data_IF_546828000173
#
_entry.id   IF_546828000173
#
_cell.length_a   1.000
_cell.length_b   1.000
_cell.length_c   1.000
_cell.angle_alpha   90.00
_cell.angle_beta   90.00
_cell.angle_gamma   90.00
#
_symmetry.space_group_name_H-M   'P 1'
#
loop_
_entity.id
_entity.type
_entity.pdbx_description
1 polymer ?
#
# COMPACT_ATOMS: atom_id res chain seq x y z
N UNK A 1 -5.24 10.87 3.73
CA UNK A 1 -6.04 10.63 3.24
C UNK A 1 -6.74 9.02 3.49
N UNK A 2 -8.13 8.34 3.13
CA UNK A 2 -9.04 6.71 3.59
C UNK A 2 -7.83 6.07 3.20
N UNK A 3 -7.24 4.94 3.95
CA UNK A 3 -6.64 3.61 4.39
C UNK A 3 -7.59 3.30 2.58
N UNK A 4 -8.83 3.12 3.03
CA UNK A 4 -9.64 2.15 1.67
C UNK A 4 -9.34 2.74 0.02
N UNK A 5 -8.65 3.94 0.01
CA UNK A 5 -8.58 4.63 -0.49
C UNK A 5 -7.28 4.59 -1.34
N UNK A 6 -6.57 4.06 -0.27
CA UNK A 6 -5.00 3.28 -0.56
C UNK A 6 -5.08 2.22 -1.21
N UNK A 7 -5.71 1.21 -0.47
CA UNK A 7 -6.11 -0.06 -0.93
C UNK A 7 -6.41 -0.07 -2.65
N UNK A 8 -7.31 0.53 -2.29
CA UNK A 8 -8.21 -0.01 -3.79
C UNK A 8 -7.41 0.55 -4.98
N UNK A 9 -6.49 1.60 -4.19
CA UNK A 9 -5.41 2.02 -5.47
C UNK A 9 -4.12 1.09 -5.93
N UNK A 10 -3.86 -0.24 -4.48
CA UNK A 10 -2.67 -0.93 -4.58
C UNK A 10 -3.31 -2.09 -5.67
N UNK A 11 -4.63 -2.20 -5.15
CA UNK A 11 -5.48 -3.94 -5.98
C UNK A 11 -5.21 -3.40 -7.27
N UNK A 12 -5.69 -2.29 -7.74
CA UNK A 12 -5.63 -1.84 -9.08
C UNK A 12 -4.40 -1.77 -9.72
N UNK A 13 -3.18 -1.63 -9.34
CA UNK A 13 -2.42 -1.40 -9.86
C UNK A 13 -1.69 -3.27 -9.48
N UNK A 14 -2.13 -4.38 -9.19
CA UNK A 14 -2.00 -5.38 -8.82
C UNK A 14 -0.90 -5.68 -8.23
N UNK A 15 -1.07 -5.08 -6.69
CA UNK A 15 -0.96 -5.12 -5.25
C UNK A 15 -1.85 -6.13 -4.79
N UNK A 16 -1.48 -7.06 -4.21
CA UNK A 16 -2.33 -7.81 -3.34
C UNK A 16 -1.17 -7.97 -1.48
N UNK A 17 -2.50 -8.13 -0.73
CA UNK A 17 -1.55 -8.66 0.51
C UNK A 17 -1.00 -10.06 0.77
N UNK A 18 0.11 -9.88 1.08
CA UNK A 18 1.11 -11.02 1.02
C UNK A 18 1.07 -11.64 2.80
N UNK A 19 0.61 -11.23 3.70
CA UNK A 19 0.24 -11.39 4.71
C UNK A 19 -0.39 -10.13 5.45
N UNK A 20 -0.60 -10.46 6.96
CA UNK A 20 -0.91 -9.95 7.91
C UNK A 20 0.31 -9.78 9.07
N UNK A 21 0.22 -8.67 9.24
CA UNK A 21 0.95 -8.30 11.08
C UNK A 21 0.22 -7.60 11.98
N UNK A 22 0.87 -8.02 13.09
CA UNK A 22 0.45 -7.11 14.20
C UNK A 22 -0.34 -5.88 13.90
N UNK A 23 0.16 -4.60 13.71
CA UNK A 23 -0.37 -3.46 13.44
C UNK A 23 -1.03 -3.06 11.55
N UNK A 24 -0.29 -3.92 10.39
CA UNK A 24 -0.60 -3.34 9.43
C UNK A 24 -0.60 -4.48 8.49
N UNK A 25 -0.97 -4.06 7.79
CA UNK A 25 -0.93 -5.57 6.48
C UNK A 25 0.15 -4.56 5.47
N UNK A 26 0.96 -6.25 5.25
CA UNK A 26 2.00 -6.20 4.23
C UNK A 26 1.49 -6.77 2.48
N UNK A 27 1.46 -5.79 1.69
CA UNK A 27 1.13 -5.94 0.56
C UNK A 27 2.38 -6.00 -0.26
N UNK A 28 2.27 -6.49 -1.11
CA UNK A 28 3.66 -6.87 -2.41
C UNK A 28 2.68 -6.94 -4.05
N UNK A 29 4.03 -6.36 -4.75
CA UNK A 29 4.07 -6.17 -5.98
C UNK A 29 4.51 -7.20 -6.26
N UNK A 30 3.70 -8.43 -7.12
CA UNK A 30 4.24 -9.43 -7.96
C UNK A 30 5.22 -9.31 -9.34
N UNK A 31 5.01 -7.96 -9.59
CA UNK A 31 5.85 -7.79 -11.20
C UNK A 31 7.32 -7.69 -10.59
N UNK A 32 7.58 -7.12 -9.40
CA UNK A 32 9.25 -6.70 -8.92
C UNK A 32 9.35 -7.07 -8.15
N UNK A 33 8.30 -8.18 -6.94
CA UNK A 33 8.94 -8.50 -5.37
C UNK A 33 9.02 -7.65 -4.26
N UNK A 34 8.46 -5.77 -4.67
CA UNK A 34 8.48 -4.90 -3.88
C UNK A 34 7.68 -5.30 -2.92
N UNK A 35 8.12 -4.92 -1.42
CA UNK A 35 6.64 -5.23 -0.41
C UNK A 35 6.84 -4.07 0.32
N UNK A 36 5.97 -3.43 0.86
CA UNK A 36 5.36 -2.16 1.74
C UNK A 36 4.59 -2.73 2.64
N UNK A 37 4.53 -2.13 3.76
CA UNK A 37 3.70 -2.32 5.24
C UNK A 37 2.32 -0.75 4.95
N UNK A 38 1.41 -1.36 5.20
CA UNK A 38 0.21 -0.20 4.89
C UNK A 38 -0.58 -0.86 6.83
N UNK A 39 -0.23 0.30 7.51
CA UNK A 39 -1.26 0.84 8.91
C UNK A 39 -2.80 0.38 8.77
N UNK A 40 -3.19 -0.40 9.75
CA UNK A 40 -4.49 -0.51 9.99
C UNK A 40 -5.42 0.64 10.19
N UNK A 41 -4.94 2.06 10.63
CA UNK A 41 -5.37 3.36 10.76
C UNK A 41 -6.59 3.84 9.68
N UNK A 42 -7.81 4.15 9.87
CA UNK A 42 -8.78 4.13 8.74
C UNK A 42 -8.37 5.35 8.30
N UNK A 43 -7.42 6.31 8.72
CA UNK A 43 -6.85 7.64 8.06
C UNK A 43 -5.07 7.18 8.32
N UNK A 44 -4.66 7.55 6.46
CA UNK A 44 -3.37 7.31 6.31
C UNK A 44 -2.72 8.59 6.09
N UNK A 45 -0.93 9.28 6.76
CA UNK A 45 -0.67 10.71 5.95
C UNK A 45 -0.65 10.31 4.50
N UNK A 46 -0.69 11.63 3.57
CA UNK A 46 -0.41 11.22 2.63
C UNK A 46 1.31 11.15 2.18
N UNK A 47 2.18 11.64 2.62
CA UNK A 47 3.36 10.95 2.54
C UNK A 47 3.27 9.98 3.05
N UNK A 48 3.09 9.05 3.92
CA UNK A 48 3.16 7.88 4.10
C UNK A 48 2.70 7.00 2.75
N UNK A 49 1.47 7.04 2.31
CA UNK A 49 0.69 6.55 1.30
C UNK A 49 1.79 6.97 0.09
N UNK A 50 2.69 8.15 -0.39
CA UNK A 50 3.35 7.94 -1.59
C UNK A 50 4.48 7.36 -1.41
N UNK A 51 5.04 7.13 0.12
CA UNK A 51 6.01 6.40 0.35
C UNK A 51 5.63 5.06 0.21
N UNK A 52 4.50 4.44 0.77
CA UNK A 52 3.96 2.82 0.43
C UNK A 52 4.10 3.08 -1.57
N UNK A 53 3.45 3.59 -2.53
CA UNK A 53 3.47 3.56 -3.53
C UNK A 53 4.76 3.79 -4.59
N UNK A 54 5.60 4.49 -3.78
CA UNK A 54 7.26 4.42 -4.29
C UNK A 54 7.65 3.43 -4.14
N UNK A 55 7.49 2.53 -2.74
CA UNK A 55 8.07 1.23 -2.45
C UNK A 55 7.65 -0.13 -3.33
N UNK A 56 6.40 0.11 -3.48
CA UNK A 56 6.02 -1.22 -4.44
C UNK A 56 6.19 -0.89 -5.69
N UNK A 57 6.54 0.55 -6.12
CA UNK A 57 7.43 1.10 -7.91
C UNK A 57 6.26 1.00 -8.60
N UNK A 58 5.29 1.64 -7.87
CA UNK A 58 3.60 1.97 -8.66
C UNK A 58 3.56 3.36 -8.89
N UNK A 59 2.80 4.25 -9.74
CA UNK A 59 2.30 5.31 -9.90
C UNK A 59 1.26 6.03 -8.14
N UNK A 60 1.90 7.22 -7.52
CA UNK A 60 1.34 7.91 -6.52
C UNK A 60 -0.04 7.76 -6.99
N UNK A 61 -1.07 7.78 -6.35
CA UNK A 61 -2.45 8.37 -6.30
C UNK A 61 -2.30 9.92 -6.54
N UNK A 62 -3.02 10.63 -7.16
CA UNK A 62 -3.08 12.24 -7.18
C UNK A 62 -3.67 12.58 -5.96
#
# INVERSE_FOLDING_TARGET
MKRSALIKHLERNGCYVLREGGNHTIYINPANQKQSAVGRHTELDNLLCKKVCKQLEILAMP
#
